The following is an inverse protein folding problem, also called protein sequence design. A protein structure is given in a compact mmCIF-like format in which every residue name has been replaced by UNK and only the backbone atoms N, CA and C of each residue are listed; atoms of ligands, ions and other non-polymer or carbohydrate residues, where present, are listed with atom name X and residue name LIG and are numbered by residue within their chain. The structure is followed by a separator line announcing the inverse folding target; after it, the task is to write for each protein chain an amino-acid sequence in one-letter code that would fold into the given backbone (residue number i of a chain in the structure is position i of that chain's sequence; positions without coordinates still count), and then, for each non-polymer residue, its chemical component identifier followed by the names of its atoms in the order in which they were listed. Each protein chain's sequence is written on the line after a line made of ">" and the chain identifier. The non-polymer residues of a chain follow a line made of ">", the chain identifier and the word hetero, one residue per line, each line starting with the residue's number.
data_IF_926650982753
#
_entry.id   IF_926650982753
#
_cell.length_a   1.000
_cell.length_b   1.000
_cell.length_c   1.000
_cell.angle_alpha   90.00
_cell.angle_beta   90.00
_cell.angle_gamma   90.00
#
_symmetry.space_group_name_H-M   'P 1'
#
loop_
_entity.id
_entity.type
_entity.pdbx_description
1 polymer ?
#
# COMPACT_ATOMS: atom_id res chain seq x y z
N UNK A 1 1.18 18.93 -4.71
CA UNK A 1 1.74 17.28 -4.78
C UNK A 1 0.90 16.28 -4.46
N UNK A 2 0.51 15.26 -5.48
CA UNK A 2 -0.43 14.21 -4.78
C UNK A 2 -0.27 13.43 -3.37
N UNK A 3 -1.20 13.31 -2.73
CA UNK A 3 -0.59 12.30 -1.70
C UNK A 3 -1.59 11.00 -1.89
N UNK A 4 -0.61 10.34 -1.88
CA UNK A 4 -0.95 8.76 -2.51
C UNK A 4 -0.99 7.74 -0.48
N UNK A 5 -1.06 6.40 -0.93
CA UNK A 5 -1.62 6.21 0.33
C UNK A 5 -0.96 4.37 -0.15
N UNK A 6 -0.40 3.90 0.11
CA UNK A 6 -0.62 2.05 -0.21
C UNK A 6 -0.39 1.90 0.85
N UNK A 7 -1.49 1.05 0.55
CA UNK A 7 -1.42 0.07 1.96
C UNK A 7 -1.84 -1.52 1.76
N UNK A 8 -0.22 -2.54 2.38
CA UNK A 8 -0.50 -3.93 1.67
C UNK A 8 -0.64 -4.84 2.99
N UNK A 9 -1.13 -6.02 2.45
CA UNK A 9 -1.37 -7.19 3.41
C UNK A 9 -0.51 -8.50 3.01
N UNK A 10 0.72 -8.51 3.39
CA UNK A 10 1.92 -9.71 3.08
C UNK A 10 1.79 -10.91 3.76
N UNK A 11 2.19 -12.33 3.39
CA UNK A 11 2.47 -13.70 4.25
C UNK A 11 3.86 -13.71 3.99
N UNK A 12 4.56 -13.28 2.94
CA UNK A 12 5.70 -14.15 2.65
C UNK A 12 6.19 -12.85 1.73
N UNK A 13 6.23 -11.50 1.48
CA UNK A 13 6.73 -10.55 1.09
C UNK A 13 6.35 -10.12 -0.38
N UNK A 14 5.86 -10.98 -1.20
CA UNK A 14 5.41 -10.60 -2.50
C UNK A 14 4.68 -9.17 -2.94
N UNK A 15 3.69 -9.33 -1.92
CA UNK A 15 3.28 -8.21 -2.17
C UNK A 15 3.25 -6.90 -1.55
N UNK A 16 4.70 -6.83 -0.12
CA UNK A 16 5.04 -5.62 0.26
C UNK A 16 5.77 -5.33 -0.83
N UNK A 17 6.97 -6.37 -1.88
CA UNK A 17 7.44 -6.08 -2.88
C UNK A 17 7.12 -5.04 -3.99
N UNK A 18 5.96 -5.77 -4.57
CA UNK A 18 5.08 -5.19 -5.52
C UNK A 18 4.66 -3.54 -4.92
N UNK A 19 4.01 -3.77 -3.85
CA UNK A 19 3.57 -2.36 -3.16
C UNK A 19 4.58 -1.36 -2.99
N UNK A 20 6.36 -1.76 -3.08
CA UNK A 20 7.10 -0.95 -2.90
C UNK A 20 7.47 -0.33 -4.35
N UNK A 21 7.51 -1.74 -5.44
CA UNK A 21 7.75 -1.04 -6.95
C UNK A 21 6.57 0.21 -7.38
N UNK A 22 4.94 -0.69 -6.91
CA UNK A 22 4.13 0.92 -7.17
C UNK A 22 4.26 1.91 -6.65
N UNK A 23 4.89 2.20 -5.34
CA UNK A 23 5.29 3.71 -4.53
C UNK A 23 6.29 3.81 -5.37
N UNK A 24 7.88 3.39 -5.88
CA UNK A 24 8.50 4.19 -6.37
C UNK A 24 8.17 4.85 -7.68
N UNK A 25 7.44 4.09 -8.85
CA UNK A 25 6.86 4.60 -9.83
C UNK A 25 6.17 5.99 -9.67
N UNK A 26 5.02 5.45 -8.44
CA UNK A 26 3.92 6.96 -8.44
C UNK A 26 5.20 8.15 -7.74
N UNK A 27 6.17 7.56 -7.20
CA UNK A 27 7.43 8.89 -6.81
C UNK A 27 8.13 8.95 -7.75
N UNK A 28 8.42 8.69 -8.39
CA UNK A 28 9.05 8.87 -9.97
C UNK A 28 7.98 9.83 -10.94
N UNK A 29 6.39 9.81 -10.30
CA UNK A 29 5.58 10.55 -11.44
C UNK A 29 5.19 11.77 -10.76
N UNK A 30 6.27 12.09 -9.30
CA UNK A 30 5.94 13.19 -8.36
C UNK A 30 4.85 13.17 -7.34
N UNK A 31 4.60 12.16 -7.36
CA UNK A 31 3.45 11.78 -6.27
C UNK A 31 4.12 11.85 -4.36
N UNK A 32 3.50 12.35 -3.42
CA UNK A 32 3.87 11.95 -2.44
C UNK A 32 3.10 10.40 -1.57
N UNK A 33 4.15 9.13 -1.52
CA UNK A 33 3.61 8.32 -1.40
C UNK A 33 3.96 7.97 -0.22
N UNK A 34 2.74 7.47 0.67
CA UNK A 34 3.49 6.41 1.59
C UNK A 34 3.00 5.40 1.92
N UNK A 35 3.89 4.14 1.94
CA UNK A 35 3.53 2.97 2.18
C UNK A 35 3.52 2.39 3.62
N UNK A 36 2.55 1.46 3.75
CA UNK A 36 2.29 1.07 5.27
C UNK A 36 2.11 -0.67 5.31
N UNK A 37 2.41 -0.89 6.58
CA UNK A 37 1.57 -2.52 6.27
C UNK A 37 0.44 -2.75 6.86
N UNK A 38 -0.41 -3.36 6.78
CA UNK A 38 -1.79 -3.83 7.56
C UNK A 38 -1.93 -4.60 8.15
N UNK A 39 -1.20 -5.11 8.71
CA UNK A 39 -0.42 -6.28 9.47
C UNK A 39 -0.19 -5.31 10.61
N UNK A 40 0.48 -4.27 10.27
CA UNK A 40 1.58 -3.82 11.71
C UNK A 40 1.56 -2.69 12.01
N UNK A 41 1.02 -1.56 10.53
CA UNK A 41 0.48 -0.30 10.61
C UNK A 41 -0.92 -0.04 10.99
N UNK A 42 -0.89 1.50 11.90
CA UNK A 42 -2.78 1.65 11.85
C UNK A 42 -2.62 2.92 11.37
N UNK A 43 -3.61 2.70 10.39
CA UNK A 43 -4.10 4.19 9.27
C UNK A 43 -5.39 4.46 10.03
N UNK A 44 -5.38 5.32 10.67
CA UNK A 44 -6.60 5.93 11.61
C UNK A 44 -7.60 7.11 10.67
N UNK A 45 -6.86 7.65 9.33
CA UNK A 45 -7.94 8.25 8.23
C UNK A 45 -7.36 8.33 7.23
N UNK A 46 -7.91 8.09 5.69
CA UNK A 46 -7.36 8.58 4.85
C UNK A 46 -7.87 9.65 4.23
N UNK A 47 -8.20 10.88 4.77
CA UNK A 47 -8.86 11.87 4.14
C UNK A 47 -7.78 13.21 3.60
N UNK A 48 -6.55 12.75 4.26
CA UNK A 48 -5.47 13.66 3.57
C UNK A 48 -4.94 12.79 2.21
N UNK A 49 -5.35 11.66 1.41
CA UNK A 49 -4.82 11.21 0.56
C UNK A 49 -5.87 11.15 -0.35
N UNK A 50 -5.12 11.57 -1.78
CA UNK A 50 -6.22 11.85 -2.99
C UNK A 50 -6.27 10.32 -3.49
N UNK A 51 -4.97 9.66 -3.66
CA UNK A 51 -5.36 8.14 -3.98
C UNK A 51 -4.92 7.43 -2.76
N UNK A 52 -5.50 6.07 -3.12
CA UNK A 52 -5.45 5.10 -1.99
C UNK A 52 -5.60 3.79 -2.59
N UNK A 53 -4.06 3.05 -2.80
CA UNK A 53 -4.17 1.55 -3.09
C UNK A 53 -4.21 0.87 -2.57
N UNK A 54 -4.60 -0.78 -2.51
CA UNK A 54 -4.61 -1.60 -1.60
C UNK A 54 -4.20 -2.73 -2.15
N UNK A 55 -2.76 -3.82 -1.74
CA UNK A 55 -2.91 -4.88 -1.90
C UNK A 55 -2.70 -5.84 -1.30
N UNK A 56 -3.15 -7.08 -1.29
CA UNK A 56 -3.17 -7.95 -0.77
C UNK A 56 -2.94 -8.98 -1.14
N UNK A 57 -2.36 -10.34 -0.33
CA UNK A 57 -2.10 -11.69 -1.04
C UNK A 57 -3.04 -12.25 -0.40
N UNK A 58 -3.66 -13.20 -1.65
CA UNK A 58 -4.74 -14.00 -1.75
C UNK A 58 -4.66 -15.68 -1.10
N UNK A 59 -5.22 -16.08 0.39
CA UNK A 59 -5.04 -17.01 0.81
C UNK A 59 -6.46 -17.92 0.97
N UNK A 60 -6.89 -18.87 0.10
CA UNK A 60 -8.48 -19.57 0.26
C UNK A 60 -9.31 -18.45 -0.27
N UNK A 61 -9.07 -17.96 -1.30
CA UNK A 61 -10.64 -16.60 -1.79
C UNK A 61 -10.10 -15.33 -0.57
N UNK A 62 -9.47 -15.52 0.50
CA UNK A 62 -9.34 -14.46 1.72
C UNK A 62 -8.64 -13.56 1.47
N UNK A 63 -8.39 -12.36 1.38
CA UNK A 63 -7.32 -11.15 1.67
C UNK A 63 -6.48 -11.71 3.22
N UNK A 64 -5.27 -11.66 2.64
CA UNK A 64 -4.57 -12.08 4.18
C UNK A 64 -4.12 -10.26 4.44
N UNK A 65 -4.16 -10.16 5.83
CA UNK A 65 -3.95 -8.71 6.59
C UNK A 65 -2.01 -9.06 6.88
#
# INVERSE_FOLDING_TARGET
>A
MIKALVVYGTRYGATADTSEVISDVLRQEGFEVRVVDAKNDKVKSINEFELVIIGSGIKIGRWTK
#
